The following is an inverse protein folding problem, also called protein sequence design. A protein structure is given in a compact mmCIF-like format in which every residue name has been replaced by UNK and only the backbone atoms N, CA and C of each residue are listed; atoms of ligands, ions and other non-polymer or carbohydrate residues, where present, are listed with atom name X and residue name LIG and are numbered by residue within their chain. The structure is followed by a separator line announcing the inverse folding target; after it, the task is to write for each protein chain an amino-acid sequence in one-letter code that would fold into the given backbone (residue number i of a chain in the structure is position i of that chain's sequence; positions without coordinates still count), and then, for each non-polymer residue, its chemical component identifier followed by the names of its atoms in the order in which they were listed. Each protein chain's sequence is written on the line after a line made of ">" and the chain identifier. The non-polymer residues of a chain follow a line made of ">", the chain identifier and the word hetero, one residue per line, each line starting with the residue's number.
data_IF_943308126710
#
_entry.id   IF_943308126710
#
_cell.length_a   1.000
_cell.length_b   1.000
_cell.length_c   1.000
_cell.angle_alpha   90.00
_cell.angle_beta   90.00
_cell.angle_gamma   90.00
#
_symmetry.space_group_name_H-M   'P 1'
#
loop_
_entity.id
_entity.type
_entity.pdbx_description
1 polymer ?
#
# COMPACT_ATOMS: atom_id res chain seq x y z
N UNK A 1 22.01 8.58 -3.34
CA UNK A 1 20.62 8.47 -3.11
C UNK A 1 20.37 7.97 -2.13
N UNK A 2 19.36 7.96 -1.34
CA UNK A 2 18.89 7.15 -0.13
C UNK A 2 18.21 5.60 -1.19
N UNK A 3 18.13 4.82 0.54
CA UNK A 3 16.88 3.81 -0.61
C UNK A 3 15.51 3.84 -0.45
N UNK A 4 15.21 5.02 0.77
CA UNK A 4 13.46 5.62 0.64
C UNK A 4 13.36 6.66 -0.87
N UNK A 5 14.45 7.16 -1.20
CA UNK A 5 13.80 8.64 -2.39
C UNK A 5 14.75 7.75 -3.70
N UNK A 6 15.05 7.03 -3.81
CA UNK A 6 15.58 6.24 -5.29
C UNK A 6 14.37 6.02 -6.06
N UNK A 7 14.56 6.66 -7.10
CA UNK A 7 13.23 6.42 -7.88
C UNK A 7 13.02 5.11 -8.83
N UNK A 8 13.91 3.93 -8.35
CA UNK A 8 14.14 2.40 -8.21
C UNK A 8 13.07 1.88 -7.11
N UNK A 9 12.96 2.26 -6.54
CA UNK A 9 12.61 1.92 -4.84
C UNK A 9 11.03 1.93 -5.64
N UNK A 10 10.48 2.87 -5.96
CA UNK A 10 9.39 3.41 -6.33
C UNK A 10 8.97 2.93 -7.41
N UNK A 11 9.51 2.22 -8.09
CA UNK A 11 9.59 1.32 -9.17
C UNK A 11 8.96 0.29 -8.61
N UNK A 12 10.17 -0.69 -7.73
CA UNK A 12 9.53 -1.47 -7.50
C UNK A 12 8.16 -2.15 -6.40
N UNK A 13 8.50 -1.02 -5.87
CA UNK A 13 6.96 -1.09 -5.27
C UNK A 13 5.38 -0.48 -5.45
N UNK A 14 5.79 -0.04 -7.17
CA UNK A 14 4.37 -0.07 -7.75
C UNK A 14 4.09 -1.55 -8.64
N UNK A 15 5.50 -2.20 -9.09
CA UNK A 15 5.29 -3.30 -9.54
C UNK A 15 4.31 -4.16 -8.26
N UNK A 16 5.23 -4.21 -7.16
CA UNK A 16 4.60 -4.75 -6.29
C UNK A 16 3.10 -4.46 -6.05
N UNK A 17 2.67 -3.28 -5.66
CA UNK A 17 1.22 -2.49 -5.68
C UNK A 17 0.26 -3.09 -7.07
N UNK A 18 0.87 -3.80 -8.48
CA UNK A 18 0.09 -3.84 -9.36
C UNK A 18 -0.06 -5.48 -9.19
N UNK A 19 1.17 -6.27 -8.71
CA UNK A 19 0.74 -7.28 -8.25
C UNK A 19 0.06 -7.54 -6.83
N UNK A 20 -0.18 -6.93 -5.92
CA UNK A 20 -1.40 -6.86 -4.66
C UNK A 20 -2.42 -6.47 -5.30
N UNK A 21 -3.10 -5.64 -6.59
CA UNK A 21 -4.37 -5.35 -6.91
C UNK A 21 -4.75 -6.26 -7.82
N UNK A 22 -3.85 -6.96 -8.60
CA UNK A 22 -4.33 -8.09 -9.34
C UNK A 22 -4.61 -9.34 -8.48
N UNK A 23 -3.67 -9.47 -7.17
CA UNK A 23 -4.09 -10.56 -6.04
C UNK A 23 -5.59 -10.46 -5.21
N UNK A 24 -5.59 -9.12 -5.25
CA UNK A 24 -7.06 -8.62 -4.52
C UNK A 24 -8.27 -8.78 -5.44
N UNK A 25 -8.32 -8.79 -6.92
CA UNK A 25 -9.02 -8.73 -7.98
C UNK A 25 -9.17 -9.61 -8.05
N UNK A 26 -8.75 -10.94 -8.17
CA UNK A 26 -9.22 -12.52 -8.29
C UNK A 26 -9.73 -12.49 -7.10
N UNK A 27 -10.64 -13.97 -7.51
CA UNK A 27 -11.10 -14.64 -5.79
C UNK A 27 -9.68 -15.70 -5.38
N UNK A 28 -9.20 -15.06 -4.99
CA UNK A 28 -8.09 -15.68 -3.63
C UNK A 28 -8.37 -16.12 -2.55
N UNK A 29 -8.52 -17.46 -2.04
CA UNK A 29 -9.51 -18.17 -0.84
C UNK A 29 -8.52 -17.05 0.61
N UNK A 30 -7.10 -17.39 0.05
CA UNK A 30 -6.40 -16.58 1.28
C UNK A 30 -6.61 -15.02 1.34
N UNK A 31 -6.97 -14.74 0.46
CA UNK A 31 -7.27 -13.12 0.74
C UNK A 31 -8.57 -13.00 0.88
N UNK A 32 -9.44 -13.70 0.48
CA UNK A 32 -11.22 -13.69 0.90
C UNK A 32 -10.83 -13.83 2.80
N UNK A 33 -10.28 -14.99 2.91
CA UNK A 33 -10.52 -15.41 4.39
C UNK A 33 -10.26 -14.57 5.10
N UNK A 34 -8.56 -13.40 4.80
CA UNK A 34 -8.09 -12.32 5.72
C UNK A 34 -9.17 -11.41 5.83
N UNK A 35 -9.88 -10.65 4.61
CA UNK A 35 -10.58 -10.21 4.71
C UNK A 35 -11.79 -10.48 5.42
N UNK A 36 -12.34 -11.45 5.79
CA UNK A 36 -13.40 -12.09 6.42
C UNK A 36 -13.15 -12.14 8.03
N UNK A 37 -11.96 -12.61 8.39
CA UNK A 37 -11.63 -12.56 9.73
C UNK A 37 -11.21 -11.24 10.35
N UNK A 38 -11.24 -9.86 9.06
CA UNK A 38 -11.00 -8.86 9.72
C UNK A 38 -12.39 -8.19 9.78
N UNK A 39 -13.23 -8.90 9.52
CA UNK A 39 -14.28 -8.26 9.44
C UNK A 39 -14.62 -6.79 8.28
N UNK A 40 -14.20 -6.97 7.21
CA UNK A 40 -14.19 -5.82 5.98
C UNK A 40 -15.62 -6.46 5.16
N UNK A 41 -16.57 -5.67 5.18
CA UNK A 41 -17.86 -5.58 4.14
C UNK A 41 -17.18 -5.88 2.86
N UNK A 42 -18.24 -6.62 2.43
CA UNK A 42 -18.50 -7.63 0.68
C UNK A 42 -17.83 -6.10 0.22
N UNK A 43 -18.37 -5.16 -0.11
CA UNK A 43 -19.03 -3.80 -0.71
C UNK A 43 -17.96 -3.14 -0.50
N UNK A 44 -16.79 -3.19 0.10
CA UNK A 44 -15.90 -2.45 0.22
C UNK A 44 -14.40 -2.79 -0.12
N UNK A 45 -14.51 -4.28 -0.31
CA UNK A 45 -13.49 -5.12 -1.15
C UNK A 45 -13.12 -4.56 -2.49
N UNK A 46 -14.30 -4.28 -3.35
CA UNK A 46 -13.48 -4.55 -5.01
C UNK A 46 -13.13 -2.44 -4.62
N UNK A 47 -13.13 -1.67 -3.48
CA UNK A 47 -12.15 -0.54 -3.59
C UNK A 47 -10.66 -0.55 -3.08
N UNK A 48 -9.99 -1.99 -3.17
CA UNK A 48 -8.84 -2.43 -2.44
C UNK A 48 -7.86 -2.82 -3.56
N UNK A 49 -8.56 -3.32 -5.01
CA UNK A 49 -7.76 -3.38 -5.84
C UNK A 49 -7.39 -2.09 -6.47
N UNK A 50 -8.58 -1.43 -6.82
CA UNK A 50 -8.77 -0.23 -7.72
C UNK A 50 -7.58 1.00 -6.93
N UNK A 51 -7.77 0.72 -5.63
CA UNK A 51 -6.22 1.64 -4.68
C UNK A 51 -5.23 1.10 -4.53
N UNK A 52 -4.75 -0.07 -4.96
CA UNK A 52 -3.75 -0.05 -5.26
C UNK A 52 -3.12 0.05 -6.97
N UNK A 53 -4.04 -0.20 -7.58
CA UNK A 53 -3.63 0.15 -9.10
C UNK A 53 -3.55 1.60 -9.24
N UNK A 54 -4.48 2.46 -8.68
CA UNK A 54 -3.92 3.87 -8.18
C UNK A 54 -2.48 4.26 -7.79
N UNK A 55 -2.19 3.81 -7.12
CA UNK A 55 -1.08 3.90 -6.35
C UNK A 55 0.20 3.07 -7.00
N UNK A 56 -0.36 2.21 -7.85
CA UNK A 56 1.32 1.85 -9.04
C UNK A 56 1.51 2.84 -9.84
N UNK A 57 0.46 3.51 -10.40
CA UNK A 57 0.28 4.54 -11.31
C UNK A 57 0.90 6.01 -10.55
N UNK A 58 0.74 6.37 -9.62
CA UNK A 58 1.25 7.24 -7.93
C UNK A 58 2.90 6.97 -8.28
N UNK A 59 2.86 5.72 -7.72
CA UNK A 59 4.49 5.36 -7.70
C UNK A 59 5.38 5.38 -9.54
N UNK A 60 4.96 4.86 -10.01
CA UNK A 60 5.75 4.89 -11.34
C UNK A 60 5.89 6.49 -11.67
N UNK A 61 5.32 7.49 -11.33
CA UNK A 61 5.01 8.63 -11.52
C UNK A 61 6.42 9.66 -11.19
N UNK A 62 7.26 8.91 -10.42
CA UNK A 62 8.30 9.81 -8.88
C UNK A 62 9.12 10.48 -10.16
N UNK A 63 9.48 9.81 -11.43
CA UNK A 63 10.38 10.55 -11.54
C UNK A 63 10.40 11.42 -12.63
N UNK A 64 8.35 11.85 -13.28
CA UNK A 64 8.01 12.75 -13.74
C UNK A 64 7.58 13.86 -13.04
N UNK A 65 6.95 13.20 -11.80
CA UNK A 65 6.03 13.94 -11.36
C UNK A 65 6.45 13.93 -10.18
N UNK A 66 7.11 14.45 -9.35
CA UNK A 66 7.40 14.27 -7.92
C UNK A 66 6.81 14.44 -6.94
N UNK A 67 5.68 15.04 -6.94
CA UNK A 67 4.86 15.57 -6.17
C UNK A 67 3.71 14.59 -6.54
N UNK A 68 3.39 14.27 -7.25
CA UNK A 68 2.44 13.13 -7.28
C UNK A 68 2.43 12.03 -6.70
N UNK A 69 4.03 11.70 -6.85
CA UNK A 69 4.44 9.78 -6.24
C UNK A 69 4.35 10.23 -4.49
N UNK A 70 5.01 11.66 -4.53
CA UNK A 70 4.63 11.80 -2.52
C UNK A 70 3.55 11.58 -2.06
N UNK A 71 2.51 12.78 -2.98
CA UNK A 71 1.51 12.51 -2.69
C UNK A 71 0.37 10.64 -2.47
N UNK A 72 1.00 10.49 -3.43
CA UNK A 72 0.86 8.69 -3.76
C UNK A 72 1.63 8.39 -2.09
N UNK A 73 2.28 7.98 -1.73
CA UNK A 73 2.55 7.61 -0.85
C UNK A 73 2.53 8.02 0.53
N UNK A 74 1.98 9.29 0.99
CA UNK A 74 0.97 10.03 1.77
C UNK A 74 -0.24 9.14 2.07
N UNK A 75 -1.05 9.00 0.86
CA UNK A 75 -2.37 8.46 0.44
C UNK A 75 -2.30 6.81 1.09
N UNK A 76 -0.90 6.08 0.93
CA UNK A 76 -0.33 4.61 1.08
C UNK A 76 -0.40 4.75 2.94
N UNK A 77 0.35 5.59 3.43
CA UNK A 77 0.25 5.85 4.73
C UNK A 77 -1.10 6.07 5.39
N UNK A 78 -2.25 6.51 4.61
CA UNK A 78 -3.18 6.44 5.21
C UNK A 78 -3.80 5.22 5.11
N UNK A 79 -4.27 4.77 3.63
CA UNK A 79 -4.28 3.62 3.54
C UNK A 79 -3.86 2.14 4.99
N UNK A 80 -2.68 2.52 4.78
CA UNK A 80 -2.11 1.39 5.82
C UNK A 80 -2.36 1.98 7.21
N UNK A 81 -2.81 2.95 8.20
CA UNK A 81 -3.50 3.49 8.98
C UNK A 81 -4.50 2.68 9.08
N UNK A 82 -5.59 2.76 8.48
CA UNK A 82 -6.78 2.16 7.97
C UNK A 82 -6.43 0.65 8.19
N UNK A 83 -5.42 -0.09 7.16
CA UNK A 83 -5.20 -1.48 7.40
C UNK A 83 -4.47 -2.10 8.93
N UNK A 84 -3.53 -1.23 9.39
CA UNK A 84 -3.72 -1.48 10.96
C UNK A 84 -4.34 -1.51 11.43
N UNK A 85 -5.22 -0.17 11.45
CA UNK A 85 -6.30 -0.57 12.28
C UNK A 85 -7.70 -1.33 12.46
N UNK A 86 -7.69 -1.74 11.35
CA UNK A 86 -8.58 -3.27 10.88
C UNK A 86 -8.04 -4.39 11.71
N UNK A 87 -6.82 -4.90 12.03
CA UNK A 87 -6.16 -5.98 12.49
C UNK A 87 -6.14 -5.32 13.91
N UNK A 88 -6.14 -4.21 14.86
CA UNK A 88 -6.35 -4.21 15.87
C UNK A 88 -7.42 -4.12 16.11
N UNK A 89 -8.78 -3.59 15.57
CA UNK A 89 -10.46 -3.49 15.47
C UNK A 89 -10.34 -5.10 16.06
N UNK A 90 -10.09 -6.01 14.84
CA UNK A 90 -10.48 -7.73 15.05
C UNK A 90 -9.23 -8.28 15.94
N UNK A 91 -8.67 -7.43 16.68
CA UNK A 91 -7.95 -8.43 17.44
C UNK A 91 -6.32 -9.27 17.44
N UNK A 92 -6.14 -9.23 15.94
CA UNK A 92 -5.23 -9.79 14.97
C UNK A 92 -4.27 -9.17 15.73
N UNK A 93 -3.42 -9.80 16.36
CA UNK A 93 -2.03 -9.50 17.18
C UNK A 93 -1.09 -10.71 16.05
N UNK A 94 -1.31 -11.29 15.09
CA UNK A 94 -0.49 -12.56 14.63
C UNK A 94 0.43 -11.99 13.94
N UNK A 95 0.88 -13.01 13.13
CA UNK A 95 1.61 -12.39 12.15
C UNK A 95 1.49 -11.78 10.88
N UNK A 96 0.02 -11.98 10.72
CA UNK A 96 -0.47 -11.57 9.65
C UNK A 96 -0.61 -9.72 9.48
N UNK A 97 -0.36 -9.36 11.11
CA UNK A 97 -0.39 -7.64 11.35
C UNK A 97 1.00 -7.00 10.66
N UNK A 98 1.92 -7.74 10.19
CA UNK A 98 3.27 -7.08 10.47
C UNK A 98 3.44 -6.48 9.40
N UNK A 99 3.12 -6.85 7.52
CA UNK A 99 3.02 -6.15 6.78
C UNK A 99 2.68 -4.70 6.90
N UNK A 100 1.29 -4.97 7.69
CA UNK A 100 0.42 -3.94 7.76
C UNK A 100 1.05 -2.12 8.34
N UNK A 101 1.76 -3.00 9.12
CA UNK A 101 2.73 -1.93 10.31
C UNK A 101 4.51 -1.89 9.15
N UNK A 102 4.51 -2.47 8.74
CA UNK A 102 5.82 -2.38 8.35
C UNK A 102 5.78 -1.42 6.86
N UNK A 103 5.08 -2.27 5.92
CA UNK A 103 4.62 -0.46 4.73
C UNK A 103 3.73 0.68 5.34
N UNK A 104 3.27 0.67 6.64
CA UNK A 104 3.04 1.53 7.35
C UNK A 104 4.30 2.72 7.07
N UNK A 105 5.15 1.78 8.22
CA UNK A 105 6.44 2.89 8.75
C UNK A 105 7.23 3.05 7.32
N UNK A 106 7.19 2.23 6.30
CA UNK A 106 7.98 2.34 4.92
C UNK A 106 7.19 3.90 4.32
N UNK A 107 6.00 3.81 4.27
CA UNK A 107 5.31 4.77 3.54
C UNK A 107 5.30 6.26 4.26
N UNK A 108 5.05 5.72 5.89
CA UNK A 108 5.40 7.26 6.09
C UNK A 108 6.80 7.77 6.66
N UNK A 109 7.73 6.77 6.15
CA UNK A 109 9.65 7.72 5.89
C UNK A 109 9.49 7.88 4.07
N UNK A 110 8.50 7.67 3.54
CA UNK A 110 8.38 8.03 2.23
C UNK A 110 8.14 9.39 1.54
N UNK A 111 7.46 9.20 2.57
CA UNK A 111 6.21 10.14 2.41
C UNK A 111 6.91 11.51 3.29
N UNK A 112 7.60 11.62 4.36
CA UNK A 112 8.26 12.78 4.78
C UNK A 112 9.68 12.80 4.29
N UNK A 113 10.36 12.14 3.82
CA UNK A 113 11.25 12.52 2.70
C UNK A 113 11.21 12.83 1.07
N UNK A 114 10.00 12.29 0.75
CA UNK A 114 9.41 12.32 -0.70
C UNK A 114 10.68 11.80 -2.15
N UNK A 115 10.46 11.66 -3.24
CA UNK A 115 11.23 11.13 -3.88
C UNK A 115 12.69 12.18 -4.55
N UNK A 116 13.68 12.08 -4.56
CA UNK A 116 14.80 12.54 -5.33
C UNK A 116 14.62 12.68 -6.23
N UNK A 117 14.70 14.19 -6.99
CA UNK A 117 14.76 14.89 -8.20
C UNK A 117 15.98 14.34 -9.34
N UNK A 118 15.44 14.12 -10.03
CA UNK A 118 16.16 13.43 -11.42
C UNK A 118 16.62 14.36 -12.21
#
# INVERSE_FOLDING_TARGET
>A
MGLLTSPKTYAALAVFQAGDAVACAIPLAPIEKLLDDLGVPAGIRPVLPVAKAASAVGLLSATRFPALARLTTAMLTVYFVLALGTHIRARDFSVRAIPAALFLALFAAMTAKGPDRV
#
